data_IF_762404064708
#
_entry.id   IF_762404064708
#
_cell.length_a   1.000
_cell.length_b   1.000
_cell.length_c   1.000
_cell.angle_alpha   90.00
_cell.angle_beta   90.00
_cell.angle_gamma   90.00
#
_symmetry.space_group_name_H-M   'P 1'
#
loop_
_entity.id
_entity.type
_entity.pdbx_description
1 polymer ?
#
# COMPACT_ATOMS: atom_id res chain seq x y z
N UNK A 1 30.04 -4.77 24.98
CA UNK A 1 28.42 -4.74 25.44
C UNK A 1 28.27 -4.41 23.52
N UNK A 2 27.95 -5.07 22.36
CA UNK A 2 27.53 -4.96 21.15
C UNK A 2 25.85 -4.75 21.41
N UNK A 3 25.96 -3.46 21.30
CA UNK A 3 24.58 -2.80 20.68
C UNK A 3 24.54 -2.88 19.23
N UNK A 4 24.41 -4.54 18.66
CA UNK A 4 23.94 -3.87 17.45
C UNK A 4 22.33 -4.84 17.44
N UNK A 5 21.51 -4.26 17.75
CA UNK A 5 20.12 -4.68 16.78
C UNK A 5 19.71 -3.85 15.56
N UNK A 6 21.02 -4.45 15.04
CA UNK A 6 20.10 -4.27 13.19
C UNK A 6 18.78 -4.54 13.29
N UNK A 7 17.70 -3.74 12.96
CA UNK A 7 16.76 -3.42 11.90
C UNK A 7 16.46 -4.33 11.22
N UNK A 8 16.32 -5.36 11.63
CA UNK A 8 15.40 -6.54 10.78
C UNK A 8 13.95 -6.10 10.47
N UNK A 9 13.32 -5.35 11.21
CA UNK A 9 12.07 -4.60 11.12
C UNK A 9 11.75 -3.99 9.26
N UNK A 10 13.33 -3.12 8.76
CA UNK A 10 13.41 -2.13 8.01
C UNK A 10 13.09 -3.44 6.48
N UNK A 11 13.33 -4.51 6.50
CA UNK A 11 13.55 -4.76 5.02
C UNK A 11 12.59 -6.09 4.55
N UNK A 12 11.32 -5.97 5.55
CA UNK A 12 10.42 -6.67 5.11
C UNK A 12 9.05 -6.00 4.21
N UNK A 13 9.12 -4.90 3.80
CA UNK A 13 8.27 -4.26 3.18
C UNK A 13 8.05 -4.69 2.08
N UNK A 14 7.03 -5.42 1.34
CA UNK A 14 7.06 -5.80 -0.31
C UNK A 14 7.03 -4.60 -1.19
N UNK A 15 6.89 -3.39 -1.03
CA UNK A 15 6.96 -2.36 -1.82
C UNK A 15 7.80 -1.25 -1.05
N UNK A 16 8.92 -0.77 -1.65
CA UNK A 16 9.47 0.42 -0.78
C UNK A 16 8.76 1.69 -0.84
N UNK A 17 7.31 1.72 -1.66
CA UNK A 17 6.76 2.67 -0.71
C UNK A 17 5.96 2.62 -0.33
N UNK A 18 5.58 1.58 0.38
CA UNK A 18 4.80 0.89 2.04
C UNK A 18 5.67 1.53 3.29
N UNK A 19 7.21 1.49 2.69
CA UNK A 19 7.87 2.00 3.99
C UNK A 19 7.07 2.91 4.83
N UNK A 20 7.41 3.42 6.22
CA UNK A 20 6.70 3.79 7.00
C UNK A 20 7.80 5.23 7.17
N UNK A 21 7.82 6.18 7.13
CA UNK A 21 8.31 7.59 6.28
C UNK A 21 8.92 7.81 7.77
N UNK A 22 10.31 8.37 8.17
CA UNK A 22 11.20 8.84 9.12
C UNK A 22 10.41 9.63 10.02
N UNK A 23 9.74 10.23 9.97
CA UNK A 23 8.88 11.61 10.64
C UNK A 23 7.67 10.71 11.41
N UNK A 24 7.30 9.27 11.16
CA UNK A 24 6.18 9.01 12.00
C UNK A 24 6.67 8.35 12.80
N UNK A 25 8.17 7.90 13.51
CA UNK A 25 8.49 7.01 13.94
C UNK A 25 8.73 7.62 15.66
N UNK A 26 7.63 7.00 16.45
CA UNK A 26 7.62 7.52 17.44
C UNK A 26 6.37 7.78 18.37
N UNK A 27 5.35 7.97 18.09
CA UNK A 27 3.92 7.65 18.61
C UNK A 27 3.22 6.19 19.05
N UNK A 28 2.64 6.03 19.97
CA UNK A 28 2.09 4.58 20.62
C UNK A 28 0.71 4.70 19.37
N UNK A 29 0.26 5.46 18.67
CA UNK A 29 -0.59 5.64 17.21
C UNK A 29 -0.07 4.52 16.06
N UNK A 30 1.49 4.62 15.87
CA UNK A 30 2.12 4.87 15.28
C UNK A 30 3.00 3.00 15.62
N UNK A 31 2.71 2.45 17.03
CA UNK A 31 3.42 1.58 17.47
C UNK A 31 1.90 0.42 16.68
N UNK A 32 0.87 0.90 17.27
CA UNK A 32 -0.10 -0.37 17.00
C UNK A 32 -0.47 -0.26 15.38
N UNK A 33 -0.09 0.62 14.85
CA UNK A 33 0.14 0.52 13.29
C UNK A 33 0.53 -0.66 12.65
N UNK A 34 2.17 -0.42 13.07
CA UNK A 34 3.47 -0.88 12.98
C UNK A 34 2.76 -2.20 13.10
N UNK A 35 2.49 -2.99 14.20
CA UNK A 35 1.74 -4.25 14.81
C UNK A 35 1.25 -4.80 13.56
N UNK A 36 0.31 -4.38 13.19
CA UNK A 36 -0.70 -4.63 12.65
C UNK A 36 -0.50 -4.40 11.18
N UNK A 37 0.48 -4.04 10.65
CA UNK A 37 0.74 -4.23 9.15
C UNK A 37 1.83 -5.17 9.17
N UNK A 38 3.17 -5.55 10.03
CA UNK A 38 3.83 -6.56 10.21
C UNK A 38 2.78 -7.84 10.25
N UNK A 39 1.73 -7.95 11.13
CA UNK A 39 0.56 -9.07 11.47
C UNK A 39 0.39 -9.35 9.45
N UNK A 40 -0.07 -8.21 8.81
CA UNK A 40 -0.41 -8.30 7.71
C UNK A 40 0.50 -8.59 6.62
N UNK A 41 1.69 -7.77 6.73
CA UNK A 41 2.46 -8.77 5.85
C UNK A 41 3.32 -10.22 6.01
N UNK A 42 3.45 -10.48 6.52
CA UNK A 42 2.88 -12.11 7.53
C UNK A 42 1.81 -12.58 6.81
N UNK A 43 0.49 -12.20 6.96
CA UNK A 43 -0.41 -12.90 5.99
C UNK A 43 -1.05 -13.28 4.78
N UNK A 44 -0.28 -11.91 4.41
CA UNK A 44 0.08 -11.59 2.73
C UNK A 44 1.51 -12.91 2.32
N UNK A 45 2.32 -13.10 3.10
CA UNK A 45 3.42 -14.23 2.63
C UNK A 45 2.46 -15.78 2.81
N UNK A 46 1.81 -15.94 3.30
CA UNK A 46 0.86 -17.43 3.86
C UNK A 46 -0.17 -17.25 3.08
N UNK A 47 -0.30 -16.17 1.71
CA UNK A 47 -1.42 -16.11 1.10
C UNK A 47 -3.10 -16.04 1.80
N UNK A 48 -2.84 -15.81 3.36
CA UNK A 48 -4.36 -15.61 3.67
C UNK A 48 -4.90 -13.98 3.82
N UNK A 49 -5.17 -13.94 2.68
CA UNK A 49 -5.55 -12.67 1.83
C UNK A 49 -6.40 -11.72 2.69
N UNK A 50 -7.89 -12.78 2.72
CA UNK A 50 -8.81 -12.22 4.06
C UNK A 50 -8.47 -11.76 5.20
N UNK A 51 -7.44 -12.59 5.60
CA UNK A 51 -7.15 -12.41 7.30
C UNK A 51 -6.14 -11.02 7.04
N UNK A 52 -5.50 -10.86 6.19
CA UNK A 52 -4.53 -9.43 5.65
C UNK A 52 -5.50 -8.52 5.76
N UNK A 53 -6.53 -8.51 4.91
CA UNK A 53 -7.44 -7.01 4.72
C UNK A 53 -8.15 -6.76 6.07
N UNK A 54 -8.36 -7.75 6.82
CA UNK A 54 -8.85 -7.33 8.04
C UNK A 54 -7.50 -6.15 9.14
N UNK A 55 -6.70 -6.88 8.82
CA UNK A 55 -5.53 -6.28 9.26
C UNK A 55 -5.65 -4.63 9.17
N UNK A 56 -5.45 -4.59 8.01
CA UNK A 56 -5.09 -3.38 7.52
C UNK A 56 -6.40 -2.30 7.43
N UNK A 57 -8.00 -3.67 7.50
CA UNK A 57 -9.33 -2.14 7.27
C UNK A 57 -9.25 -2.22 8.81
N UNK A 58 -8.13 -2.52 10.14
CA UNK A 58 -8.31 -2.18 11.70
C UNK A 58 -7.53 -1.21 11.40
N UNK A 59 -6.03 -1.04 10.72
CA UNK A 59 -5.11 0.06 10.75
C UNK A 59 -6.08 1.35 10.00
N UNK A 60 -7.02 1.38 9.16
CA UNK A 60 -8.06 2.59 8.95
C UNK A 60 -9.03 2.93 10.05
N UNK A 61 -9.41 1.71 11.11
CA UNK A 61 -10.13 1.96 11.67
C UNK A 61 -9.37 3.20 12.83
N UNK A 62 -7.98 2.69 13.22
CA UNK A 62 -6.97 3.51 14.08
C UNK A 62 -6.72 4.89 12.88
N UNK A 63 -6.70 4.97 11.99
CA UNK A 63 -6.03 5.95 11.00
C UNK A 63 -6.85 6.18 9.34
N UNK A 64 -7.74 6.57 9.59
CA UNK A 64 -8.80 6.92 8.27
C UNK A 64 -8.27 6.98 7.21
N UNK A 65 -6.83 7.65 7.36
CA UNK A 65 -6.14 8.87 6.28
C UNK A 65 -4.69 8.50 5.98
N UNK A 66 -4.82 6.84 6.17
CA UNK A 66 -3.23 5.87 7.00
C UNK A 66 -2.96 5.69 4.75
N UNK A 67 -2.47 6.39 3.96
CA UNK A 67 -2.37 5.60 2.31
C UNK A 67 -1.52 4.39 2.54
N UNK A 68 -1.00 4.21 2.97
CA UNK A 68 -0.33 2.98 2.80
C UNK A 68 -0.93 1.51 2.94
N UNK A 69 -1.98 1.73 3.89
CA UNK A 69 -3.08 0.56 4.10
C UNK A 69 -4.58 0.56 2.89
N UNK A 70 -4.73 1.94 2.71
CA UNK A 70 -5.41 1.90 1.24
C UNK A 70 -4.28 0.93 0.14
N UNK A 71 -3.33 1.73 0.00
CA UNK A 71 -2.78 0.70 -0.94
C UNK A 71 -2.17 -0.85 -0.97
N UNK A 72 -2.33 -1.19 0.16
CA UNK A 72 -2.05 -2.77 0.18
C UNK A 72 -3.66 -3.35 0.54
N UNK A 73 -4.30 -2.91 0.55
CA UNK A 73 -5.73 -3.52 -0.17
C UNK A 73 -5.89 -3.17 -1.35
N UNK A 74 -5.47 -2.51 -2.32
CA UNK A 74 -5.09 -2.10 -4.13
C UNK A 74 -4.51 -3.37 -4.45
N UNK A 75 -3.44 -4.29 -3.59
CA UNK A 75 -2.67 -5.13 -3.86
C UNK A 75 -3.25 -6.15 -3.55
N UNK A 76 -4.10 -6.35 -2.50
CA UNK A 76 -5.05 -7.69 -2.23
C UNK A 76 -6.18 -7.72 -2.98
N UNK A 77 -6.69 -6.91 -3.39
CA UNK A 77 -7.50 -6.98 -4.18
C UNK A 77 -7.65 -7.60 -5.61
N UNK A 78 -6.25 -7.20 -5.95
CA UNK A 78 -5.82 -7.97 -7.48
C UNK A 78 -5.21 -9.76 -7.24
N UNK A 79 -4.47 -9.61 -6.21
CA UNK A 79 -4.39 -10.95 -5.56
C UNK A 79 -5.87 -11.73 -5.63
N UNK A 80 -6.88 -11.39 -5.02
CA UNK A 80 -7.90 -11.94 -4.73
C UNK A 80 -8.83 -12.20 -6.13
N UNK A 81 -8.45 -11.21 -7.55
CA UNK A 81 -9.58 -11.52 -8.60
C UNK A 81 -10.37 -9.98 -8.35
N UNK A 82 -10.31 -9.13 -7.78
CA UNK A 82 -11.16 -7.77 -7.33
C UNK A 82 -10.99 -6.54 -8.21
N UNK A 83 -10.56 -7.05 -9.52
CA UNK A 83 -10.20 -5.62 -9.87
C UNK A 83 -10.90 -4.06 -10.04
N UNK A 84 -12.00 -3.86 -9.67
CA UNK A 84 -12.92 -2.61 -9.19
C UNK A 84 -12.41 -2.64 -7.98
N UNK A 85 -12.54 -3.22 -6.92
CA UNK A 85 -12.22 -2.99 -5.66
C UNK A 85 -10.65 -2.54 -5.79
N UNK A 86 -9.52 -3.48 -6.41
CA UNK A 86 -8.16 -2.87 -6.60
C UNK A 86 -8.44 -1.07 -6.75
N UNK A 87 -9.45 -0.91 -7.92
CA UNK A 87 -9.47 0.72 -8.80
C UNK A 87 -9.48 1.63 -7.72
N UNK A 88 -10.49 1.06 -6.66
CA UNK A 88 -11.40 2.27 -5.28
C UNK A 88 -10.12 2.40 -4.30
N UNK A 89 -9.40 1.40 -4.01
CA UNK A 89 -8.12 1.97 -2.71
C UNK A 89 -7.33 2.10 -3.43
N UNK A 90 -6.73 1.99 -4.69
CA UNK A 90 -5.66 2.45 -5.14
C UNK A 90 -6.56 4.21 -5.33
N UNK A 91 -6.97 4.79 -6.22
CA UNK A 91 -8.10 5.96 -5.83
C UNK A 91 -7.65 6.50 -4.63
N UNK A 92 -7.98 6.26 -3.88
CA UNK A 92 -7.94 6.09 -2.55
C UNK A 92 -6.96 6.85 -1.65
N UNK A 93 -6.04 5.75 -1.48
CA UNK A 93 -4.76 5.89 -1.48
C UNK A 93 -4.22 7.14 -2.14
N UNK A 94 -3.96 7.32 -3.62
CA UNK A 94 -3.65 8.47 -4.04
C UNK A 94 -4.27 10.15 -3.74
N UNK A 95 -5.61 10.06 -3.02
CA UNK A 95 -6.37 11.17 -2.57
C UNK A 95 -5.57 11.70 -0.95
N UNK A 96 -4.68 10.69 -0.66
CA UNK A 96 -4.37 10.67 0.51
C UNK A 96 -2.73 10.77 0.54
N UNK A 97 -1.99 10.21 -0.83
CA UNK A 97 -0.27 10.27 -0.58
C UNK A 97 0.14 11.50 -1.45
N UNK A 98 -0.55 12.89 -0.81
CA UNK A 98 -0.07 13.96 -1.73
C UNK A 98 1.51 14.46 -1.67
N UNK A 99 2.04 14.06 -0.47
CA UNK A 99 3.44 14.64 -1.20
C UNK A 99 4.22 12.84 -0.72
N UNK A 100 3.91 12.20 -1.96
CA UNK A 100 4.72 10.81 -1.92
C UNK A 100 4.37 10.39 -3.36
N UNK A 101 5.39 10.84 -4.63
CA UNK A 101 5.63 10.32 -5.38
C UNK A 101 5.50 8.78 -5.86
N UNK A 102 6.31 8.38 -5.13
CA UNK A 102 6.54 6.78 -5.05
C UNK A 102 5.14 5.82 -4.90
N UNK A 103 4.47 6.47 -3.76
CA UNK A 103 3.54 5.65 -3.13
C UNK A 103 2.58 5.85 -4.37
N UNK A 104 2.16 7.41 -5.03
CA UNK A 104 1.30 7.73 -5.83
C UNK A 104 1.86 6.81 -7.56
N UNK A 105 2.90 6.39 -7.85
CA UNK A 105 3.13 5.69 -8.86
C UNK A 105 2.95 4.04 -8.57
N UNK A 106 3.28 3.90 -7.42
CA UNK A 106 2.55 2.64 -7.15
C UNK A 106 1.28 2.49 -7.06
N UNK A 107 0.03 3.27 -6.47
CA UNK A 107 -0.94 2.75 -6.81
C UNK A 107 -1.63 3.32 -8.53
N UNK A 108 -0.67 3.90 -9.21
CA UNK A 108 -1.43 4.01 -10.01
C UNK A 108 -0.73 2.26 -11.19
N UNK A 109 -0.01 1.76 -10.84
CA UNK A 109 0.55 0.59 -11.32
C UNK A 109 -0.64 -0.22 -10.99
N UNK A 110 -1.18 -0.10 -9.71
CA UNK A 110 -2.25 -1.37 -9.52
C UNK A 110 -3.41 -0.72 -10.41
N UNK A 111 -4.02 0.41 -10.44
CA UNK A 111 -5.10 0.93 -11.40
C UNK A 111 -5.03 0.27 -12.51
N UNK A 112 -3.61 0.62 -13.17
CA UNK A 112 -3.11 -0.17 -14.72
C UNK A 112 -3.39 -1.63 -15.14
N UNK A 113 -2.79 -2.34 -13.68
CA UNK A 113 -3.20 -3.60 -13.83
C UNK A 113 -4.50 -4.28 -13.65
N UNK A 114 -5.09 -3.69 -13.10
CA UNK A 114 -7.04 -3.75 -12.63
C UNK A 114 -7.52 -3.82 -14.10
N UNK A 115 -7.31 -1.92 -14.77
CA UNK A 115 -8.10 -2.04 -16.07
C UNK A 115 -7.54 -2.57 -17.34
N UNK A 116 -6.34 -3.40 -17.43
CA UNK A 116 -5.89 -4.66 -17.97
C UNK A 116 -6.75 -6.22 -18.21
N UNK A 117 -6.75 -6.45 -16.70
CA UNK A 117 -8.04 -7.43 -16.47
C UNK A 117 -9.80 -7.16 -16.88
N UNK A 118 -9.81 -5.77 -16.80
CA UNK A 118 -10.83 -5.36 -16.78
C UNK A 118 -11.38 -4.90 -18.43
N UNK A 119 -10.44 -4.85 -19.31
CA UNK A 119 -10.29 -4.48 -20.61
C UNK A 119 -10.73 -2.93 -20.81
N UNK A 120 -10.38 -2.07 -19.97
CA UNK A 120 -10.69 -0.54 -19.78
C UNK A 120 -9.06 0.25 -20.22
N UNK A 121 -9.30 0.36 -21.43
CA UNK A 121 -7.98 1.32 -22.28
C UNK A 121 -8.06 2.48 -22.21
N UNK A 122 -9.25 3.11 -21.48
CA UNK A 122 -9.17 4.50 -21.18
C UNK A 122 -8.38 4.33 -19.84
N UNK A 123 -8.85 3.66 -18.96
CA UNK A 123 -8.23 4.03 -17.47
C UNK A 123 -6.92 3.42 -17.51
N UNK A 124 -6.74 2.90 -18.52
CA UNK A 124 -5.01 2.03 -18.56
C UNK A 124 -4.15 3.31 -19.12
N UNK A 125 -4.65 3.60 -19.95
CA UNK A 125 -3.44 4.98 -20.96
C UNK A 125 -3.63 6.08 -19.42
N UNK A 126 -4.61 6.26 -19.31
CA UNK A 126 -4.14 7.26 -17.86
C UNK A 126 -3.70 6.76 -16.60
N UNK A 127 -3.52 5.56 -16.20
CA UNK A 127 -2.37 5.08 -15.85
C UNK A 127 -1.16 4.88 -15.96
N UNK A 128 -0.76 4.84 -17.32
CA UNK A 128 0.63 5.03 -18.11
C UNK A 128 0.83 6.51 -17.77
N UNK A 129 0.36 7.69 -18.53
CA UNK A 129 0.59 9.15 -18.56
C UNK A 129 0.45 9.25 -17.05
N UNK A 130 0.02 8.91 -16.08
CA UNK A 130 0.64 9.16 -14.71
C UNK A 130 1.50 8.82 -13.99
N UNK A 131 1.89 7.88 -14.19
CA UNK A 131 2.99 6.71 -14.24
C UNK A 131 3.84 7.29 -14.37
N UNK A 132 4.30 7.97 -15.65
CA UNK A 132 4.94 8.41 -16.22
C UNK A 132 5.74 10.38 -15.94
N UNK A 133 4.14 10.90 -15.44
CA UNK A 133 4.55 11.95 -14.62
C UNK A 133 5.08 12.03 -13.30
N UNK A 134 5.32 11.33 -12.81
CA UNK A 134 5.42 11.10 -11.75
C UNK A 134 7.16 10.21 -11.73
N UNK A 135 7.90 10.09 -12.42
CA UNK A 135 9.03 9.51 -12.73
C UNK A 135 9.82 11.30 -13.07
N UNK A 136 9.14 12.14 -12.88
CA UNK A 136 10.10 13.14 -13.76
C UNK A 136 10.51 13.96 -11.75
N UNK A 137 10.23 13.41 -11.07
CA UNK A 137 10.59 13.98 -9.39
C UNK A 137 11.52 12.95 -8.73
#
# INVERSE_FOLDING_TARGET
MSDSVVDETRDNYKYDAWRPTRDTVGTTEFEAINVLLEESDVLIENRAYDAASDKLERVLRIKPKYAPAWSRLSWLALQMNSPKRSVQMAKRSNSLAFSDPALQSLNWSFIRAASEVMQDEVSYERANQKIESLKAF
#
